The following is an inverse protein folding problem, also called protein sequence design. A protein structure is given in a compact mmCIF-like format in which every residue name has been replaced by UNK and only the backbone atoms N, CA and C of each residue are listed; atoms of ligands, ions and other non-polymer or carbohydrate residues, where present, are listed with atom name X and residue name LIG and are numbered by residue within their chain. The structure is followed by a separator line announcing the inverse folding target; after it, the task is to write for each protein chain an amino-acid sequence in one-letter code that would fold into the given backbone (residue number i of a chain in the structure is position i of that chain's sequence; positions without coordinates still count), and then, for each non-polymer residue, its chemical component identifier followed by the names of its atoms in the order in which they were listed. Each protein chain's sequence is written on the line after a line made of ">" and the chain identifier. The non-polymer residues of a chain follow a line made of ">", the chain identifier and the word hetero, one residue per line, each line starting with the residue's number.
data_IF_336400991704
#
_entry.id   IF_336400991704
#
_cell.length_a   1.000
_cell.length_b   1.000
_cell.length_c   1.000
_cell.angle_alpha   90.00
_cell.angle_beta   90.00
_cell.angle_gamma   90.00
#
_symmetry.space_group_name_H-M   'P 1'
#
loop_
_entity.id
_entity.type
_entity.pdbx_description
1 polymer ?
#
# COMPACT_ATOMS: atom_id res chain seq x y z
N UNK A 1 50.35 -22.75 33.87
CA UNK A 1 51.45 -22.35 33.02
C UNK A 1 51.16 -21.40 31.31
N UNK A 2 50.13 -20.64 32.25
CA UNK A 2 49.66 -19.93 30.24
C UNK A 2 48.99 -18.87 31.13
N UNK A 3 49.49 -17.81 31.95
CA UNK A 3 48.82 -16.59 32.37
C UNK A 3 49.62 -15.22 32.06
N UNK A 4 50.46 -16.09 31.95
CA UNK A 4 52.25 -14.83 31.26
C UNK A 4 52.37 -14.32 29.92
N UNK A 5 51.69 -15.18 29.10
CA UNK A 5 52.21 -14.82 27.72
C UNK A 5 51.03 -13.79 27.45
N UNK A 6 49.76 -13.36 27.75
CA UNK A 6 49.02 -12.26 27.50
C UNK A 6 49.34 -10.69 28.03
N UNK A 7 50.07 -10.61 28.71
CA UNK A 7 51.22 -9.74 29.42
C UNK A 7 52.28 -9.54 28.69
N UNK A 8 52.88 -9.49 27.48
CA UNK A 8 54.00 -10.15 27.01
C UNK A 8 53.62 -9.15 25.51
N UNK A 9 52.57 -9.30 24.86
CA UNK A 9 51.82 -8.60 23.70
C UNK A 9 51.42 -6.78 23.96
N UNK A 10 51.23 -6.77 25.34
CA UNK A 10 50.07 -5.66 25.32
C UNK A 10 51.73 -4.56 25.81
N UNK A 11 53.01 -4.64 25.32
CA UNK A 11 54.11 -3.64 25.30
C UNK A 11 55.13 -3.85 24.03
N UNK A 12 54.77 -4.33 22.90
CA UNK A 12 55.24 -4.01 21.57
C UNK A 12 54.42 -3.52 20.72
N UNK A 13 54.34 -1.76 21.02
CA UNK A 13 53.94 -0.71 20.20
C UNK A 13 54.24 0.36 20.57
N UNK A 14 55.24 0.82 21.74
CA UNK A 14 55.35 2.49 21.66
C UNK A 14 56.89 2.91 20.47
N UNK A 15 56.87 2.32 19.86
CA UNK A 15 57.61 3.02 18.07
C UNK A 15 56.87 3.97 17.84
N UNK A 16 56.84 5.03 18.02
CA UNK A 16 56.50 6.70 18.10
C UNK A 16 55.74 6.77 16.39
N UNK A 17 54.42 5.92 16.51
CA UNK A 17 53.51 6.04 15.30
C UNK A 17 52.47 6.97 15.96
N UNK A 18 52.44 8.21 16.36
CA UNK A 18 51.77 9.36 16.11
C UNK A 18 50.78 9.21 15.24
N UNK A 19 49.74 8.84 15.55
CA UNK A 19 48.44 8.48 14.78
C UNK A 19 47.20 9.78 14.92
N UNK A 20 47.17 10.03 13.86
CA UNK A 20 45.99 11.59 13.94
C UNK A 20 44.63 10.97 13.91
N UNK A 21 43.97 11.10 14.73
CA UNK A 21 42.41 11.08 14.48
C UNK A 21 41.65 12.32 14.19
N UNK A 22 40.61 11.32 13.09
CA UNK A 22 40.01 12.19 12.72
C UNK A 22 38.82 12.89 13.57
N UNK A 23 38.15 14.28 13.66
CA UNK A 23 37.69 14.54 14.35
C UNK A 23 36.11 15.03 13.57
N UNK A 24 34.73 15.32 14.11
CA UNK A 24 34.15 16.47 13.82
C UNK A 24 34.25 17.81 13.65
N UNK A 25 33.78 18.51 12.33
CA UNK A 25 34.00 19.78 12.62
C UNK A 25 32.75 20.63 13.74
N UNK A 26 31.93 19.97 13.81
CA UNK A 26 30.68 20.19 14.80
C UNK A 26 30.66 19.98 16.08
N UNK A 27 29.93 20.29 17.10
CA UNK A 27 30.31 20.15 18.49
C UNK A 27 29.20 18.98 18.82
N UNK A 28 28.87 18.77 18.01
CA UNK A 28 27.09 17.50 18.27
C UNK A 28 28.20 16.26 17.54
N UNK A 29 29.36 16.44 16.73
CA UNK A 29 29.50 14.81 15.93
C UNK A 29 29.31 14.44 14.88
N UNK A 30 28.20 15.53 14.01
CA UNK A 30 27.38 15.24 12.97
C UNK A 30 28.94 15.12 11.79
N UNK A 31 29.08 16.30 11.84
CA UNK A 31 30.22 16.72 10.77
C UNK A 31 31.65 16.17 10.13
N UNK A 32 31.93 15.10 9.78
CA UNK A 32 32.78 14.75 9.80
C UNK A 32 33.69 15.05 8.11
N UNK A 33 32.83 15.45 7.21
CA UNK A 33 33.30 16.02 6.21
C UNK A 33 32.72 17.27 5.87
N UNK A 34 33.51 18.42 4.83
CA UNK A 34 32.94 19.63 4.57
C UNK A 34 32.96 19.37 2.77
N UNK A 35 31.85 19.11 2.42
CA UNK A 35 31.26 19.17 1.09
C UNK A 35 31.51 20.92 0.42
N UNK A 36 32.29 20.99 -0.76
CA UNK A 36 31.66 22.34 -1.53
C UNK A 36 30.69 22.81 -1.58
N UNK A 37 29.41 22.63 -1.40
CA UNK A 37 28.33 23.22 -1.09
C UNK A 37 28.18 23.89 0.29
N UNK A 38 29.25 22.98 1.40
CA UNK A 38 29.10 23.13 2.57
C UNK A 38 30.05 23.90 2.80
N UNK A 39 30.88 24.22 2.25
CA UNK A 39 32.47 25.02 2.20
C UNK A 39 32.32 26.41 1.72
N UNK A 40 31.19 27.16 0.64
CA UNK A 40 30.86 27.89 0.22
C UNK A 40 30.52 28.99 1.34
N UNK A 41 29.64 28.57 2.57
CA UNK A 41 29.02 28.58 3.16
C UNK A 41 29.75 29.50 4.49
N UNK A 42 30.80 28.77 4.90
CA UNK A 42 31.89 28.76 5.94
C UNK A 42 33.19 30.33 4.88
N UNK A 43 32.88 31.14 6.32
CA UNK A 43 34.48 32.15 5.54
C UNK A 43 35.60 31.28 5.41
N UNK A 44 35.97 30.36 6.27
CA UNK A 44 37.12 29.85 6.07
C UNK A 44 37.74 29.12 4.67
N UNK A 45 36.97 28.58 4.54
CA UNK A 45 36.46 28.10 2.96
C UNK A 45 36.80 28.76 1.60
N UNK A 46 36.00 30.33 1.88
CA UNK A 46 35.85 30.78 0.41
C UNK A 46 37.10 31.03 -0.37
N UNK A 47 38.52 31.02 0.03
CA UNK A 47 39.72 31.18 -0.42
C UNK A 47 39.86 29.92 -1.54
N UNK A 48 39.45 28.67 -0.99
CA UNK A 48 40.34 27.63 -1.52
C UNK A 48 39.22 27.08 -3.09
N UNK A 49 39.60 28.02 -4.16
CA UNK A 49 39.31 27.59 -5.51
C UNK A 49 39.73 26.29 -6.02
N UNK A 50 38.54 25.19 -6.53
CA UNK A 50 38.18 24.23 -6.88
C UNK A 50 38.58 23.23 -5.72
N UNK A 51 37.75 23.81 -4.64
CA UNK A 51 37.46 22.75 -3.52
C UNK A 51 36.63 22.03 -3.72
N UNK A 52 37.03 20.76 -2.90
CA UNK A 52 35.85 19.66 -3.49
C UNK A 52 35.74 19.16 -1.87
N UNK A 53 36.65 18.65 -0.72
CA UNK A 53 36.11 18.15 0.54
C UNK A 53 37.16 18.70 1.62
N UNK A 54 36.95 18.68 2.60
CA UNK A 54 38.07 19.06 4.03
C UNK A 54 37.34 18.12 5.06
N UNK A 55 38.40 17.75 5.68
CA UNK A 55 38.56 16.73 7.20
C UNK A 55 39.53 17.64 7.96
N UNK A 56 38.66 17.31 9.13
CA UNK A 56 39.40 17.57 10.51
C UNK A 56 40.47 16.35 11.26
N UNK A 57 41.12 16.75 11.76
CA UNK A 57 41.78 16.37 12.84
C UNK A 57 42.37 16.62 13.60
N UNK A 58 42.86 15.56 14.52
CA UNK A 58 43.48 15.92 15.63
C UNK A 58 45.15 15.25 16.08
N UNK A 59 46.65 16.05 16.29
CA UNK A 59 47.51 15.48 16.36
C UNK A 59 47.59 14.74 17.74
N UNK A 60 48.09 14.04 18.02
CA UNK A 60 49.15 13.68 19.35
C UNK A 60 49.49 15.06 20.35
N UNK A 61 49.82 16.31 19.79
CA UNK A 61 50.61 16.94 20.47
C UNK A 61 49.36 17.97 20.74
N UNK A 62 48.45 17.66 20.61
CA UNK A 62 46.68 18.49 20.45
C UNK A 62 46.74 19.80 19.76
N UNK A 63 47.81 19.72 18.38
CA UNK A 63 47.27 20.80 17.44
C UNK A 63 46.13 19.87 16.37
N UNK A 64 45.16 21.12 15.55
CA UNK A 64 44.26 20.56 14.85
C UNK A 64 45.39 20.62 13.58
N UNK A 65 44.94 19.79 12.42
CA UNK A 65 44.86 20.04 10.73
C UNK A 65 43.62 19.76 10.10
N UNK A 66 43.80 20.41 9.52
CA UNK A 66 42.32 20.31 8.22
C UNK A 66 43.05 19.92 6.82
N UNK A 67 42.55 18.66 6.34
CA UNK A 67 42.94 18.30 5.04
C UNK A 67 42.23 18.57 4.21
N UNK A 68 42.59 19.54 2.82
CA UNK A 68 41.53 19.91 2.22
C UNK A 68 42.33 19.59 0.89
N UNK A 69 41.25 19.03 0.05
CA UNK A 69 40.93 18.54 -1.15
C UNK A 69 40.63 19.66 -2.36
N UNK A 70 41.65 19.95 -3.31
CA UNK A 70 41.26 20.77 -4.07
C UNK A 70 41.35 20.14 -5.67
N UNK A 71 40.37 20.27 -6.25
CA UNK A 71 40.78 19.89 -8.30
C UNK A 71 41.05 21.39 -8.71
N UNK A 72 42.88 20.94 -9.11
CA UNK A 72 43.07 21.87 -10.06
C UNK A 72 43.42 21.28 -11.43
N UNK A 73 43.87 21.45 -12.03
CA UNK A 73 43.86 21.67 -13.73
C UNK A 73 44.81 20.30 -13.81
N UNK A 74 45.71 19.87 -12.95
CA UNK A 74 46.57 18.91 -13.11
C UNK A 74 45.76 17.39 -12.14
N UNK A 75 44.95 17.65 -11.93
CA UNK A 75 44.43 16.40 -10.78
C UNK A 75 43.96 17.35 -9.68
N UNK A 76 43.64 16.28 -8.46
CA UNK A 76 43.14 16.37 -7.22
C UNK A 76 44.35 16.38 -6.40
N UNK A 77 44.72 17.70 -5.68
CA UNK A 77 45.72 18.09 -4.88
C UNK A 77 45.19 18.10 -3.27
N UNK A 78 46.08 17.35 -2.37
CA UNK A 78 45.67 17.42 -1.25
C UNK A 78 46.45 18.55 -0.27
N UNK A 79 46.31 19.30 0.50
CA UNK A 79 47.11 20.14 1.07
C UNK A 79 46.46 20.15 2.57
N UNK A 80 47.39 20.29 3.46
CA UNK A 80 47.67 20.12 4.73
C UNK A 80 47.32 21.08 5.44
N UNK A 81 46.71 22.14 5.94
CA UNK A 81 46.54 23.18 7.33
C UNK A 81 46.71 23.13 8.30
N UNK A 82 47.97 23.49 9.11
CA UNK A 82 47.77 23.57 10.60
C UNK A 82 47.17 24.38 11.06
N UNK A 83 46.40 24.75 11.97
CA UNK A 83 44.79 25.56 12.41
C UNK A 83 45.19 25.55 13.88
N UNK A 84 44.78 27.05 14.52
CA UNK A 84 44.84 27.38 15.80
C UNK A 84 43.42 26.96 16.37
N UNK A 85 43.37 26.01 17.96
CA UNK A 85 42.17 26.20 18.32
C UNK A 85 40.95 26.88 18.27
N UNK A 86 41.68 28.26 18.41
CA UNK A 86 40.17 29.53 17.87
C UNK A 86 39.89 29.46 16.59
N UNK A 87 40.15 29.15 15.76
CA UNK A 87 40.09 28.78 14.50
C UNK A 87 39.02 27.73 14.27
N UNK A 88 39.16 26.83 14.76
CA UNK A 88 38.34 25.30 15.07
C UNK A 88 36.81 25.96 15.83
N UNK A 89 36.88 26.84 17.18
CA UNK A 89 36.10 27.53 17.71
C UNK A 89 34.98 28.09 16.13
N UNK A 90 35.69 28.87 15.93
CA UNK A 90 35.24 29.61 14.60
C UNK A 90 34.20 29.13 13.59
N UNK A 91 35.21 27.70 13.10
CA UNK A 91 34.34 26.86 11.81
C UNK A 91 33.18 26.75 12.69
N UNK A 92 33.06 26.23 13.66
CA UNK A 92 32.78 25.59 14.66
C UNK A 92 30.96 26.17 15.22
N UNK A 93 31.35 27.20 15.34
CA UNK A 93 30.39 28.28 15.80
C UNK A 93 29.52 28.75 14.27
N UNK A 94 30.23 28.99 12.95
CA UNK A 94 29.54 29.29 11.68
C UNK A 94 28.75 28.34 11.37
N UNK A 95 29.14 26.46 11.26
CA UNK A 95 28.47 25.61 11.64
C UNK A 95 27.52 25.13 12.84
N UNK A 96 27.28 25.59 13.07
CA UNK A 96 26.31 25.81 14.43
C UNK A 96 25.39 27.11 13.71
N UNK A 97 25.83 28.03 13.60
CA UNK A 97 24.79 29.07 12.80
C UNK A 97 24.35 28.99 11.62
N UNK A 98 24.96 28.03 10.95
CA UNK A 98 24.22 27.22 9.78
C UNK A 98 23.71 26.40 9.93
N UNK A 99 23.76 25.28 10.76
CA UNK A 99 22.52 24.63 10.95
C UNK A 99 21.23 25.20 11.66
N UNK A 100 21.71 26.22 12.60
CA UNK A 100 20.14 26.82 13.49
C UNK A 100 19.46 27.82 12.44
N UNK A 101 20.41 27.77 11.21
CA UNK A 101 19.81 28.93 10.01
C UNK A 101 18.82 27.97 9.19
N UNK A 102 19.41 27.22 8.59
CA UNK A 102 19.01 25.94 8.29
C UNK A 102 17.52 25.23 8.55
N UNK A 103 16.46 25.84 7.46
CA UNK A 103 15.11 25.10 8.14
C UNK A 103 15.61 23.71 8.37
N UNK A 104 14.67 23.05 9.42
CA UNK A 104 15.33 21.76 9.51
C UNK A 104 14.52 21.25 8.81
N UNK A 105 15.20 19.92 7.60
CA UNK A 105 14.45 19.24 6.40
C UNK A 105 13.30 18.96 7.11
N UNK A 106 12.47 19.86 6.68
CA UNK A 106 11.20 18.33 7.22
C UNK A 106 11.06 17.29 6.70
N UNK A 107 11.54 16.22 7.60
CA UNK A 107 11.45 15.32 7.21
C UNK A 107 10.58 14.07 7.14
N UNK A 108 9.36 14.48 5.91
CA UNK A 108 8.63 13.54 5.27
C UNK A 108 8.84 12.48 5.84
N UNK A 109 7.49 11.55 6.05
CA UNK A 109 7.41 10.14 6.06
C UNK A 109 7.24 9.87 4.63
N UNK A 110 8.41 9.09 3.62
CA UNK A 110 7.66 8.55 2.84
C UNK A 110 7.55 7.03 2.63
N UNK A 111 7.89 6.25 3.86
CA UNK A 111 7.52 4.90 3.53
C UNK A 111 6.30 4.26 2.78
N UNK A 112 5.36 5.00 2.39
CA UNK A 112 4.68 4.44 1.72
C UNK A 112 4.50 5.09 -0.11
N UNK A 113 5.58 5.86 0.17
CA UNK A 113 5.59 6.96 -1.61
C UNK A 113 5.33 6.01 -2.80
N UNK A 114 6.56 5.04 -2.77
CA UNK A 114 6.37 4.55 -4.05
C UNK A 114 5.15 3.94 -4.43
N UNK A 115 4.48 3.34 -3.09
CA UNK A 115 3.61 2.47 -3.56
C UNK A 115 2.28 3.40 -3.96
N UNK A 116 2.35 4.65 -3.43
CA UNK A 116 1.12 5.68 -3.91
C UNK A 116 0.85 5.56 -5.31
N UNK A 117 2.08 6.17 -5.11
CA UNK A 117 2.09 6.34 -7.08
C UNK A 117 1.97 5.47 -7.85
N UNK A 118 2.18 4.14 -7.27
CA UNK A 118 2.45 3.21 -8.22
C UNK A 118 0.87 2.61 -8.57
N UNK A 119 0.30 3.00 -6.97
CA UNK A 119 -1.40 2.07 -6.50
C UNK A 119 -2.18 3.50 -7.47
N UNK A 120 -1.74 5.18 -7.58
CA UNK A 120 -1.95 5.95 -8.28
C UNK A 120 -2.29 5.78 -9.95
N UNK A 121 -1.41 5.26 -10.11
CA UNK A 121 -0.92 5.03 -11.48
C UNK A 121 -1.63 4.33 -12.27
N UNK A 122 -1.60 2.61 -11.56
CA UNK A 122 -2.72 1.50 -11.55
C UNK A 122 -3.94 1.97 -11.74
N UNK A 123 -4.48 2.48 -10.63
CA UNK A 123 -5.67 2.80 -10.69
C UNK A 123 -6.23 3.91 -11.95
N UNK A 124 -5.50 4.71 -12.04
CA UNK A 124 -5.75 5.48 -12.98
C UNK A 124 -6.13 4.79 -14.24
N UNK A 125 -4.94 4.16 -14.70
CA UNK A 125 -4.74 3.27 -16.29
C UNK A 125 -5.95 2.26 -16.16
N UNK A 126 -6.27 1.52 -15.03
CA UNK A 126 -6.92 -0.02 -15.31
C UNK A 126 -8.14 0.43 -14.97
N UNK A 127 -8.79 1.82 -14.30
CA UNK A 127 -10.04 2.14 -13.85
C UNK A 127 -10.37 3.36 -14.50
N UNK A 128 -9.85 4.40 -14.15
CA UNK A 128 -10.82 5.92 -14.47
C UNK A 128 -10.38 6.26 -15.38
N UNK A 129 -8.95 5.86 -16.68
CA UNK A 129 -9.19 5.75 -17.90
C UNK A 129 -10.02 5.56 -19.10
N UNK A 130 -10.44 4.30 -18.77
CA UNK A 130 -11.60 3.48 -19.13
C UNK A 130 -13.28 4.34 -18.74
N UNK A 131 -13.20 4.99 -17.75
CA UNK A 131 -14.47 5.71 -17.27
C UNK A 131 -13.99 7.34 -18.01
N UNK A 132 -12.92 7.63 -18.24
CA UNK A 132 -12.61 8.74 -19.21
C UNK A 132 -13.24 8.81 -20.72
N UNK A 133 -12.73 7.53 -21.14
CA UNK A 133 -13.21 7.85 -22.83
C UNK A 133 -14.67 7.51 -22.46
N UNK A 134 -15.25 6.13 -21.88
CA UNK A 134 -16.86 6.52 -21.74
C UNK A 134 -17.41 7.61 -21.20
N UNK A 135 -17.18 8.37 -20.61
CA UNK A 135 -17.87 9.75 -20.04
C UNK A 135 -17.53 10.48 -21.61
N UNK A 136 -16.61 10.85 -22.58
CA UNK A 136 -16.54 11.72 -23.59
C UNK A 136 -16.87 10.83 -24.60
N UNK A 137 -17.32 9.59 -24.46
CA UNK A 137 -17.87 9.08 -25.97
C UNK A 137 -16.86 9.32 -27.02
N UNK A 138 -16.08 9.33 -27.69
CA UNK A 138 -15.32 9.95 -28.96
C UNK A 138 -15.81 9.31 -30.40
N UNK A 139 -15.99 10.23 -31.15
CA UNK A 139 -16.13 9.39 -32.35
C UNK A 139 -15.31 8.72 -32.74
N UNK A 140 -13.89 9.06 -32.75
CA UNK A 140 -12.46 8.93 -33.56
C UNK A 140 -11.19 8.52 -32.33
N UNK A 141 -11.73 7.19 -32.59
CA UNK A 141 -10.75 6.48 -32.13
C UNK A 141 -9.31 6.45 -31.28
N UNK A 142 -8.78 7.81 -32.22
CA UNK A 142 -7.47 8.60 -32.06
C UNK A 142 -7.55 9.31 -30.69
N UNK A 143 -9.14 10.13 -30.84
CA UNK A 143 -8.97 11.27 -29.35
C UNK A 143 -9.29 10.17 -28.02
N UNK A 144 -9.70 9.04 -28.31
CA UNK A 144 -10.09 7.92 -27.27
C UNK A 144 -9.02 7.40 -27.14
N UNK A 145 -7.97 7.04 -27.75
CA UNK A 145 -6.69 6.55 -27.17
C UNK A 145 -5.57 7.68 -26.52
N UNK A 146 -6.06 8.88 -27.14
CA UNK A 146 -5.05 10.20 -26.57
C UNK A 146 -5.79 10.27 -25.52
N UNK A 147 -7.36 10.08 -25.04
CA UNK A 147 -7.71 10.83 -23.82
C UNK A 147 -7.33 9.51 -22.77
N UNK A 148 -7.68 8.20 -23.35
CA UNK A 148 -7.22 6.86 -22.33
C UNK A 148 -5.47 7.26 -22.12
N UNK A 149 -4.74 7.43 -22.50
CA UNK A 149 -2.86 7.90 -22.58
C UNK A 149 -3.15 9.23 -21.45
N UNK A 150 -3.80 10.17 -22.00
CA UNK A 150 -3.67 11.38 -20.74
C UNK A 150 -3.98 11.05 -19.75
N UNK A 151 -4.93 10.56 -19.55
CA UNK A 151 -5.56 10.14 -18.10
C UNK A 151 -4.42 8.83 -17.30
N UNK A 152 -4.20 8.08 -18.07
CA UNK A 152 -3.14 7.27 -17.30
C UNK A 152 -1.94 8.13 -17.22
N UNK A 153 -1.18 8.87 -17.52
CA UNK A 153 -0.30 9.91 -17.21
C UNK A 153 -0.29 10.31 -16.01
N UNK A 154 -2.02 10.80 -16.23
CA UNK A 154 -2.27 12.19 -15.40
C UNK A 154 -2.44 11.58 -13.43
N UNK A 155 -2.85 10.41 -13.34
CA UNK A 155 -2.09 9.69 -12.19
C UNK A 155 -0.97 9.15 -11.69
N UNK A 156 -0.25 9.27 -12.46
CA UNK A 156 0.91 9.13 -11.91
C UNK A 156 1.40 11.12 -11.80
N UNK A 157 1.72 11.92 -12.74
CA UNK A 157 2.24 12.98 -12.80
C UNK A 157 1.90 14.15 -11.67
N UNK A 158 0.14 13.89 -11.54
CA UNK A 158 -0.32 15.21 -10.75
C UNK A 158 -0.21 14.56 -9.31
N UNK A 159 -0.12 13.28 -8.79
CA UNK A 159 0.23 12.66 -7.56
C UNK A 159 1.18 13.03 -6.84
N UNK A 160 2.67 12.88 -8.30
CA UNK A 160 4.33 13.07 -7.98
C UNK A 160 4.42 14.90 -7.63
N UNK A 161 3.55 15.42 -8.15
CA UNK A 161 3.51 16.78 -7.84
C UNK A 161 3.15 17.53 -6.68
N UNK A 162 2.15 17.02 -6.43
CA UNK A 162 1.06 17.36 -5.43
C UNK A 162 1.84 16.91 -3.72
N UNK A 163 2.22 15.41 -3.95
CA UNK A 163 2.90 15.22 -2.79
C UNK A 163 4.34 15.44 -2.96
N UNK A 164 4.98 15.96 -3.25
CA UNK A 164 6.50 16.49 -3.28
C UNK A 164 6.73 17.03 -1.85
N UNK A 165 5.91 17.28 -1.08
CA UNK A 165 6.38 18.17 0.35
C UNK A 165 5.57 17.60 1.18
N UNK A 166 5.33 16.24 1.14
CA UNK A 166 3.97 16.34 2.42
C UNK A 166 4.49 14.24 2.60
N UNK A 167 3.79 14.50 4.03
CA UNK A 167 3.88 12.92 4.07
C UNK A 167 3.45 12.16 3.70
N UNK A 168 3.54 10.94 3.47
CA UNK A 168 3.24 9.74 2.73
C UNK A 168 3.63 8.36 3.23
N UNK A 169 2.75 8.29 4.25
CA UNK A 169 3.20 6.78 5.03
C UNK A 169 2.40 5.66 4.41
N UNK A 170 2.55 4.38 4.54
CA UNK A 170 2.15 3.32 3.92
C UNK A 170 0.24 3.19 3.95
N UNK A 171 0.09 3.78 5.12
CA UNK A 171 -1.62 4.10 5.63
C UNK A 171 -2.49 5.43 4.30
N UNK A 172 -1.29 6.05 4.08
CA UNK A 172 -1.44 7.31 3.25
C UNK A 172 -1.95 6.60 1.80
N UNK A 173 -1.36 5.38 1.06
CA UNK A 173 -1.16 4.89 0.28
C UNK A 173 -2.28 4.02 0.02
N UNK A 174 -2.32 2.91 1.15
CA UNK A 174 -3.74 2.15 1.17
C UNK A 174 -4.85 3.17 1.60
N UNK A 175 -5.05 3.81 2.05
CA UNK A 175 -6.28 4.49 2.34
C UNK A 175 -6.74 5.37 1.24
N UNK A 176 -5.62 6.01 0.01
CA UNK A 176 -5.82 6.47 -1.31
C UNK A 176 -6.74 5.76 -1.92
N UNK A 177 -5.98 4.39 -2.26
CA UNK A 177 -6.49 3.13 -3.55
C UNK A 177 -7.99 2.69 -2.64
N UNK A 178 -8.23 2.77 -1.29
CA UNK A 178 -9.31 2.09 -0.69
C UNK A 178 -10.52 2.89 -0.94
N UNK A 179 -10.20 4.55 -0.46
CA UNK A 179 -10.54 5.44 -0.75
C UNK A 179 -11.60 5.34 -2.17
N UNK A 180 -10.68 5.28 -3.09
CA UNK A 180 -10.88 5.49 -4.77
C UNK A 180 -11.46 4.45 -4.83
N UNK A 181 -11.85 3.20 -4.69
CA UNK A 181 -12.63 2.06 -4.68
C UNK A 181 -13.82 2.33 -4.27
N UNK A 182 -14.01 2.43 -3.10
CA UNK A 182 -15.33 3.09 -2.41
C UNK A 182 -15.98 4.56 -2.84
N UNK A 183 -15.21 5.53 -3.32
CA UNK A 183 -15.42 6.61 -4.26
C UNK A 183 -16.36 6.11 -5.94
N UNK A 184 -15.56 4.90 -6.30
CA UNK A 184 -16.17 4.54 -6.95
C UNK A 184 -17.34 4.12 -7.37
N UNK A 185 -17.37 3.32 -6.54
CA UNK A 185 -18.33 2.68 -5.82
C UNK A 185 -19.71 3.61 -5.01
N UNK A 186 -19.42 4.46 -4.64
CA UNK A 186 -20.70 5.39 -4.13
C UNK A 186 -20.52 6.39 -5.73
N UNK A 187 -19.87 6.78 -6.23
CA UNK A 187 -20.41 7.07 -7.54
C UNK A 187 -21.52 6.40 -8.70
N UNK A 188 -21.08 5.11 -9.17
CA UNK A 188 -21.16 4.32 -9.59
C UNK A 188 -22.87 3.78 -9.47
N UNK A 189 -23.11 4.15 -8.07
CA UNK A 189 -24.17 3.46 -7.38
C UNK A 189 -25.28 4.47 -7.22
N UNK A 190 -24.98 5.73 -6.75
CA UNK A 190 -25.52 7.25 -7.35
C UNK A 190 -26.02 7.77 -8.33
N UNK A 191 -25.22 7.38 -9.04
CA UNK A 191 -25.61 7.25 -10.71
C UNK A 191 -26.83 6.45 -10.97
N UNK A 192 -26.83 4.95 -10.90
CA UNK A 192 -28.02 4.23 -10.91
C UNK A 192 -28.66 4.31 -9.99
N UNK A 193 -28.86 5.23 -9.10
CA UNK A 193 -29.63 5.71 -8.51
C UNK A 193 -30.47 6.87 -9.23
N UNK A 194 -29.84 7.76 -10.10
CA UNK A 194 -30.50 9.29 -10.16
C UNK A 194 -30.75 9.07 -11.76
N UNK A 195 -30.49 7.47 -12.36
CA UNK A 195 -30.68 7.53 -13.68
C UNK A 195 -29.89 8.20 -14.80
N UNK A 196 -28.48 8.29 -14.46
CA UNK A 196 -27.39 9.40 -14.43
C UNK A 196 -26.96 8.23 -16.08
N UNK A 197 -27.27 6.94 -16.08
CA UNK A 197 -26.92 6.06 -16.97
C UNK A 197 -27.69 6.32 -18.16
N UNK A 198 -28.73 6.98 -17.99
CA UNK A 198 -29.43 7.65 -19.39
C UNK A 198 -28.93 8.32 -20.09
N UNK A 199 -28.16 9.53 -19.53
CA UNK A 199 -27.61 10.45 -20.38
C UNK A 199 -26.31 9.73 -20.89
N UNK A 200 -26.07 10.01 -22.20
CA UNK A 200 -24.50 9.78 -22.83
C UNK A 200 -22.78 10.14 -21.72
N UNK A 201 -22.59 9.19 -21.44
CA UNK A 201 -20.89 9.77 -20.16
C UNK A 201 -21.52 9.90 -18.92
N UNK A 202 -23.06 10.63 -18.73
CA UNK A 202 -23.41 10.78 -16.99
C UNK A 202 -22.53 10.25 -16.10
N UNK A 203 -23.14 8.78 -16.04
CA UNK A 203 -22.93 8.17 -15.19
C UNK A 203 -21.33 7.72 -14.82
N UNK A 204 -20.47 8.33 -16.19
CA UNK A 204 -19.27 7.56 -16.18
C UNK A 204 -18.29 8.39 -15.36
N UNK A 205 -18.99 9.74 -15.93
CA UNK A 205 -18.42 10.98 -14.93
C UNK A 205 -18.44 11.26 -13.55
N UNK A 206 -19.97 10.64 -12.94
CA UNK A 206 -20.33 10.20 -11.89
C UNK A 206 -19.42 9.39 -10.97
N UNK A 207 -18.94 8.22 -11.58
CA UNK A 207 -18.49 6.99 -11.23
C UNK A 207 -16.99 7.52 -10.88
N UNK A 208 -16.83 7.83 -12.03
CA UNK A 208 -15.21 8.71 -12.12
C UNK A 208 -14.77 9.59 -11.02
N UNK A 209 -15.92 10.99 -10.45
CA UNK A 209 -15.87 11.81 -9.69
C UNK A 209 -15.64 11.45 -8.31
N UNK A 210 -16.48 10.26 -7.94
CA UNK A 210 -16.49 9.57 -7.28
C UNK A 210 -15.11 8.98 -6.26
N UNK A 211 -14.57 8.21 -7.57
CA UNK A 211 -13.50 7.72 -7.11
C UNK A 211 -12.19 8.61 -6.96
N UNK A 212 -12.37 9.89 -7.29
CA UNK A 212 -11.51 10.95 -7.07
C UNK A 212 -11.53 11.73 -5.96
N UNK A 213 -12.32 11.55 -5.47
CA UNK A 213 -13.26 12.26 -4.22
C UNK A 213 -12.65 10.96 -2.87
N UNK A 214 -13.42 10.03 -3.12
CA UNK A 214 -12.86 8.98 -2.80
C UNK A 214 -11.35 9.00 -2.56
N UNK A 215 -10.39 8.69 -3.24
CA UNK A 215 -9.33 8.98 -3.14
C UNK A 215 -8.40 9.78 -2.40
N UNK A 216 -8.93 10.76 -2.31
CA UNK A 216 -8.74 12.11 -1.86
C UNK A 216 -9.16 12.27 -0.01
N UNK A 217 -10.06 11.54 -0.33
CA UNK A 217 -10.94 11.48 1.36
C UNK A 217 -10.30 10.68 2.22
N UNK A 218 -10.12 9.34 1.36
CA UNK A 218 -9.53 8.12 2.02
C UNK A 218 -7.54 8.56 2.46
N UNK A 219 -7.12 9.28 1.50
CA UNK A 219 -5.86 9.95 1.93
C UNK A 219 -5.48 10.97 3.00
N UNK A 220 -6.79 12.02 3.11
CA UNK A 220 -7.06 12.66 4.29
C UNK A 220 -7.32 12.57 6.04
N UNK A 221 -8.12 11.02 5.87
CA UNK A 221 -8.51 10.80 6.60
C UNK A 221 -6.91 10.18 7.39
N UNK A 222 -6.45 9.75 7.04
CA UNK A 222 -4.73 9.18 8.00
C UNK A 222 -4.67 9.84 8.97
N UNK A 223 -4.27 11.77 8.13
CA UNK A 223 -3.53 12.66 9.05
C UNK A 223 -5.01 13.04 9.85
N UNK A 224 -6.10 13.29 10.09
CA UNK A 224 -7.54 13.72 10.51
C UNK A 224 -7.47 12.52 11.98
N UNK A 225 -7.72 11.73 11.13
CA UNK A 225 -7.91 10.35 12.26
C UNK A 225 -7.01 9.57 12.97
N UNK A 226 -5.54 10.11 12.26
CA UNK A 226 -4.71 8.99 12.85
C UNK A 226 -4.33 7.70 12.41
N UNK A 227 -5.13 7.02 11.19
CA UNK A 227 -4.98 5.65 10.82
C UNK A 227 -4.02 5.28 10.72
N UNK A 228 -3.43 3.98 11.39
CA UNK A 228 -2.83 3.07 10.94
C UNK A 228 -3.03 2.17 10.26
N UNK A 229 -2.49 1.80 9.05
CA UNK A 229 -2.11 1.14 7.76
C UNK A 229 -3.58 -0.39 8.26
N UNK A 230 -2.81 -1.09 9.73
CA UNK A 230 -4.29 -2.06 10.20
C UNK A 230 -5.32 -1.46 10.31
N UNK A 231 -5.59 -0.86 11.23
CA UNK A 231 -6.69 -0.09 11.45
C UNK A 231 -7.62 0.50 10.46
N UNK A 232 -6.92 1.37 9.69
CA UNK A 232 -7.78 2.28 7.96
C UNK A 232 -7.70 0.91 7.25
N UNK A 233 -7.59 0.04 7.13
CA UNK A 233 -8.05 -1.11 5.87
C UNK A 233 -8.89 -2.44 6.61
N UNK A 234 -8.77 -2.43 7.73
CA UNK A 234 -9.80 -3.36 8.51
C UNK A 234 -11.66 -2.20 8.74
N UNK A 235 -11.33 -0.85 8.77
CA UNK A 235 -12.29 -0.18 8.64
C UNK A 235 -13.42 -0.59 7.04
N UNK A 236 -12.25 -0.49 6.18
CA UNK A 236 -12.67 -0.40 4.88
C UNK A 236 -12.97 -1.99 4.18
N UNK A 237 -12.25 -2.95 4.93
CA UNK A 237 -13.04 -4.78 4.79
C UNK A 237 -14.41 -4.48 5.48
N UNK A 238 -14.48 -4.07 6.80
CA UNK A 238 -16.02 -4.58 7.66
C UNK A 238 -17.33 -3.09 6.25
N UNK A 239 -16.49 -2.13 6.27
CA UNK A 239 -17.75 -1.73 5.32
C UNK A 239 -17.89 -2.15 3.84
N UNK A 240 -17.22 -2.79 3.62
CA UNK A 240 -17.52 -3.71 2.39
C UNK A 240 -18.43 -5.29 2.76
N UNK A 241 -18.32 -5.58 3.57
CA UNK A 241 -18.63 -6.65 4.09
C UNK A 241 -19.73 -6.26 4.95
N UNK A 242 -20.07 -5.57 5.28
CA UNK A 242 -21.64 -4.37 5.97
C UNK A 242 -22.35 -3.88 4.52
N UNK A 243 -22.09 -3.66 3.66
CA UNK A 243 -22.56 -3.20 2.36
C UNK A 243 -23.07 -4.62 1.74
N UNK A 244 -22.20 -5.36 1.13
CA UNK A 244 -22.51 -6.20 0.51
C UNK A 244 -23.83 -7.19 0.94
N UNK A 245 -23.47 -7.73 2.48
CA UNK A 245 -24.38 -7.75 3.86
C UNK A 245 -25.77 -7.38 3.63
N UNK A 246 -25.32 -6.02 3.54
CA UNK A 246 -26.84 -4.87 3.40
C UNK A 246 -28.20 -5.63 2.14
N UNK A 247 -27.56 -5.55 1.08
CA UNK A 247 -28.04 -5.70 -0.15
C UNK A 247 -28.56 -7.69 0.07
N UNK A 248 -27.59 -8.44 0.47
CA UNK A 248 -28.39 -9.35 0.65
C UNK A 248 -29.04 -9.76 1.54
N UNK A 249 -29.08 -9.14 2.20
CA UNK A 249 -30.06 -9.22 3.81
C UNK A 249 -31.47 -8.85 3.25
N UNK A 250 -31.38 -7.52 2.13
CA UNK A 250 -32.71 -7.18 1.70
C UNK A 250 -32.83 -8.18 0.95
N UNK A 251 -32.71 -8.93 0.16
CA UNK A 251 -32.85 -10.39 -0.43
C UNK A 251 -33.54 -11.07 -0.09
N UNK A 252 -33.48 -11.05 1.24
CA UNK A 252 -34.21 -12.52 2.24
C UNK A 252 -35.35 -11.68 2.41
N UNK A 253 -35.66 -10.88 2.72
CA UNK A 253 -37.19 -9.58 2.87
C UNK A 253 -37.76 -9.81 1.79
N UNK A 254 -37.23 -9.57 0.43
CA UNK A 254 -37.77 -9.26 -0.89
C UNK A 254 -38.04 -10.45 -2.03
N UNK A 255 -38.84 -10.98 -3.03
CA UNK A 255 -38.25 -11.49 -3.96
C UNK A 255 -37.60 -10.48 -5.39
N UNK A 256 -36.35 -11.78 -5.46
CA UNK A 256 -35.74 -10.85 -6.44
C UNK A 256 -36.17 -9.80 -7.68
N UNK A 257 -37.22 -11.09 -7.99
CA UNK A 257 -37.86 -10.44 -9.34
C UNK A 257 -39.32 -9.62 -9.13
N UNK A 258 -39.41 -8.92 -7.42
CA UNK A 258 -40.29 -7.96 -7.50
C UNK A 258 -40.35 -6.66 -8.22
N UNK A 259 -40.92 -7.00 -9.03
CA UNK A 259 -41.16 -5.23 -9.88
C UNK A 259 -41.37 -4.29 -9.16
N UNK A 260 -41.65 -3.83 -7.90
CA UNK A 260 -41.58 -2.76 -6.92
C UNK A 260 -40.36 -2.37 -6.52
N UNK A 261 -39.29 -3.56 -6.64
CA UNK A 261 -37.63 -3.22 -5.75
C UNK A 261 -36.79 -2.95 -7.00
N UNK A 262 -36.52 -1.69 -7.63
CA UNK A 262 -35.72 -1.57 -8.92
C UNK A 262 -34.46 -1.83 -8.30
N UNK A 263 -33.37 -1.73 -8.91
CA UNK A 263 -31.98 -1.63 -8.71
C UNK A 263 -31.46 -0.74 -7.74
N UNK A 264 -32.23 0.29 -7.81
CA UNK A 264 -31.79 1.93 -6.78
C UNK A 264 -32.16 1.12 -5.63
N UNK A 265 -32.90 0.06 -4.72
CA UNK A 265 -33.03 0.08 -3.85
C UNK A 265 -32.15 -0.74 -3.33
N UNK A 266 -31.56 -1.60 -3.98
CA UNK A 266 -30.43 -2.21 -3.67
C UNK A 266 -29.11 -1.59 -3.51
N UNK A 267 -29.06 -0.59 -4.63
CA UNK A 267 -27.57 0.33 -4.43
C UNK A 267 -28.15 1.57 -3.42
N UNK A 268 -29.36 1.72 -3.06
CA UNK A 268 -29.24 2.42 -1.54
C UNK A 268 -29.10 1.87 -0.57
N UNK A 269 -29.73 0.68 -0.78
CA UNK A 269 -28.89 -0.13 0.65
C UNK A 269 -27.92 -0.43 1.17
N UNK A 270 -27.07 -0.47 0.35
CA UNK A 270 -25.62 -1.31 -0.32
C UNK A 270 -25.32 0.16 0.10
N UNK A 271 -24.95 1.69 -0.14
CA UNK A 271 -24.60 2.83 0.27
C UNK A 271 -24.79 3.12 1.70
N UNK A 272 -26.27 2.59 2.10
CA UNK A 272 -26.35 2.84 3.64
C UNK A 272 -25.87 1.87 4.75
N UNK A 273 -25.21 0.77 3.90
CA UNK A 273 -25.08 -0.91 4.50
C UNK A 273 -23.25 -0.17 4.43
N UNK A 274 -22.41 0.58 3.50
CA UNK A 274 -21.29 0.82 3.25
C UNK A 274 -20.90 1.77 4.30
N UNK A 275 -21.74 2.89 4.50
CA UNK A 275 -22.08 3.84 5.56
C UNK A 275 -21.72 3.75 7.12
N UNK A 276 -22.73 2.58 7.12
CA UNK A 276 -22.80 1.75 8.86
C UNK A 276 -21.39 0.97 8.89
N UNK A 277 -20.99 0.38 7.78
CA UNK A 277 -19.82 -0.27 8.34
C UNK A 277 -18.63 0.38 8.34
N UNK A 278 -18.41 1.86 7.66
CA UNK A 278 -17.40 2.79 8.04
C UNK A 278 -17.65 2.86 9.70
N UNK A 279 -18.86 3.71 10.16
CA UNK A 279 -18.65 3.77 11.53
C UNK A 279 -18.46 2.46 12.17
N UNK A 280 -19.08 1.33 11.98
CA UNK A 280 -19.08 0.10 12.52
C UNK A 280 -17.83 -0.18 12.88
N UNK A 281 -16.65 -0.20 12.16
CA UNK A 281 -14.97 -0.40 11.45
C UNK A 281 -14.72 0.08 12.53
N UNK A 282 -14.76 1.89 12.69
CA UNK A 282 -14.09 2.80 13.38
C UNK A 282 -14.56 2.80 14.37
N UNK A 283 -15.70 2.25 15.35
CA UNK A 283 -15.91 1.94 16.47
C UNK A 283 -15.22 0.41 17.25
N UNK A 284 -15.14 -0.87 16.14
CA UNK A 284 -14.48 -1.87 17.02
C UNK A 284 -13.22 -1.66 16.68
N UNK A 285 -12.63 -0.69 16.04
CA UNK A 285 -10.92 -0.87 15.65
C UNK A 285 -10.10 -0.12 16.83
N UNK A 286 -11.22 0.97 17.17
CA UNK A 286 -10.73 1.94 18.51
C UNK A 286 -10.05 1.08 19.72
N UNK A 287 -10.41 -0.29 19.89
CA UNK A 287 -9.87 -1.02 20.82
C UNK A 287 -9.30 -2.41 20.60
N UNK A 288 -9.13 -2.40 19.29
CA UNK A 288 -7.91 -3.20 18.66
C UNK A 288 -6.81 -3.37 18.27
N UNK A 289 -5.83 -3.73 19.14
CA UNK A 289 -4.56 -3.30 18.50
C UNK A 289 -4.17 -4.60 17.03
N UNK A 290 -4.13 -3.83 15.95
CA UNK A 290 -3.91 -4.51 14.73
C UNK A 290 -2.72 -4.05 13.89
N UNK A 291 -2.26 -5.57 13.57
CA UNK A 291 -0.95 -4.85 12.59
C UNK A 291 -1.46 -4.84 11.03
N UNK A 292 0.11 -4.41 10.63
CA UNK A 292 -0.14 -3.74 9.20
C UNK A 292 -0.77 -4.69 7.96
N UNK A 293 -0.73 -6.16 8.76
CA UNK A 293 -1.00 -7.73 7.65
C UNK A 293 -2.73 -7.95 8.31
N UNK A 294 -2.91 -7.72 9.08
CA UNK A 294 -3.78 -8.18 9.86
C UNK A 294 -5.06 -8.20 8.81
N UNK A 295 -5.48 -6.99 8.29
CA UNK A 295 -6.80 -6.74 7.35
C UNK A 295 -6.82 -7.80 6.41
N UNK A 296 -5.89 -7.95 5.68
CA UNK A 296 -5.61 -8.68 4.33
C UNK A 296 -6.46 -10.72 5.04
N UNK A 297 -5.70 -10.97 5.97
CA UNK A 297 -6.08 -12.44 7.15
C UNK A 297 -7.60 -11.89 7.12
N UNK A 298 -8.12 -10.81 7.88
CA UNK A 298 -9.27 -10.74 8.10
C UNK A 298 -10.23 -11.18 7.24
N UNK A 299 -10.03 -10.14 5.65
CA UNK A 299 -10.81 -10.41 4.29
C UNK A 299 -10.79 -11.64 4.03
N UNK A 300 -9.61 -12.09 3.99
CA UNK A 300 -9.21 -13.53 3.33
C UNK A 300 -10.75 -14.55 3.96
N UNK A 301 -10.15 -14.90 5.18
CA UNK A 301 -11.04 -15.69 5.93
C UNK A 301 -12.59 -15.52 6.02
N UNK A 302 -12.92 -13.95 5.82
CA UNK A 302 -14.58 -13.64 5.59
C UNK A 302 -14.66 -13.95 4.29
N UNK A 303 -14.07 -13.81 3.33
CA UNK A 303 -14.78 -14.33 2.20
C UNK A 303 -14.67 -15.77 1.49
N UNK A 304 -13.62 -16.65 2.09
CA UNK A 304 -13.68 -17.42 2.03
C UNK A 304 -15.02 -17.78 2.33
N UNK A 305 -14.93 -17.74 3.88
CA UNK A 305 -16.03 -18.18 4.99
C UNK A 305 -17.29 -18.05 4.51
N UNK A 306 -18.04 -17.05 3.49
CA UNK A 306 -18.90 -16.61 2.78
C UNK A 306 -19.15 -17.36 1.48
N UNK A 307 -18.14 -17.70 0.98
CA UNK A 307 -18.48 -18.96 -0.17
C UNK A 307 -18.30 -20.61 0.73
N UNK A 308 -18.19 -20.85 1.65
CA UNK A 308 -18.01 -22.38 2.51
C UNK A 308 -19.74 -22.51 2.17
N UNK A 309 -20.43 -21.95 3.02
CA UNK A 309 -22.02 -22.20 3.38
C UNK A 309 -22.66 -22.28 1.68
N UNK A 310 -22.66 -21.31 1.23
CA UNK A 310 -23.35 -21.50 -0.09
C UNK A 310 -23.18 -23.12 -1.17
N UNK A 311 -21.38 -23.39 -0.96
CA UNK A 311 -20.88 -24.13 -1.83
C UNK A 311 -21.38 -25.28 -1.01
N UNK A 312 -21.48 -25.68 0.22
CA UNK A 312 -22.24 -27.08 1.21
C UNK A 312 -23.69 -27.15 0.76
N UNK A 313 -24.15 -25.87 0.51
CA UNK A 313 -25.74 -26.17 0.36
C UNK A 313 -26.27 -26.39 -1.09
N UNK A 314 -25.09 -26.26 -1.74
CA UNK A 314 -25.10 -26.68 -3.12
C UNK A 314 -25.11 -28.13 -3.63
N UNK A 315 -24.32 -28.65 -2.65
CA UNK A 315 -24.73 -30.11 -2.65
C UNK A 315 -25.61 -30.93 -2.43
N UNK A 316 -26.65 -30.10 -1.23
CA UNK A 316 -28.14 -30.55 -1.13
C UNK A 316 -29.39 -30.20 -2.11
N UNK A 317 -28.85 -29.46 -3.51
CA UNK A 317 -29.56 -28.55 -4.30
C UNK A 317 -29.32 -29.11 -5.23
N UNK A 318 -30.33 -30.55 -5.25
CA UNK A 318 -30.27 -31.88 -6.76
C UNK A 318 -30.91 -30.96 -7.78
N UNK A 319 -30.54 -29.40 -8.07
CA UNK A 319 -30.80 -29.33 -9.18
C UNK A 319 -32.61 -29.12 -9.54
N UNK A 320 -33.31 -29.16 -8.37
CA UNK A 320 -34.71 -29.42 -8.36
C UNK A 320 -35.56 -27.99 -7.80
N UNK A 321 -34.43 -27.10 -7.70
CA UNK A 321 -34.67 -25.70 -6.91
C UNK A 321 -34.92 -25.68 -5.64
N UNK A 322 -34.85 -27.14 -5.07
CA UNK A 322 -35.14 -27.33 -3.61
C UNK A 322 -34.96 -26.26 -2.12
N UNK A 323 -33.39 -25.46 -2.64
CA UNK A 323 -33.05 -24.44 -1.48
C UNK A 323 -33.64 -23.57 -2.45
N UNK A 324 -33.99 -22.61 -1.66
CA UNK A 324 -34.28 -21.15 -2.35
C UNK A 324 -33.00 -20.40 -2.28
N UNK A 325 -32.75 -19.03 -3.75
CA UNK A 325 -31.86 -18.25 -3.59
C UNK A 325 -31.57 -17.31 -2.50
N UNK A 326 -32.93 -17.36 -1.36
CA UNK A 326 -32.50 -16.95 -0.14
C UNK A 326 -31.64 -17.60 0.85
N UNK A 327 -31.94 -18.64 0.71
CA UNK A 327 -31.08 -19.79 2.35
C UNK A 327 -29.74 -19.59 1.15
N UNK A 328 -29.19 -19.44 0.23
CA UNK A 328 -27.67 -19.23 -0.20
C UNK A 328 -27.28 -18.18 -0.35
N UNK A 329 -28.35 -16.82 -0.31
CA UNK A 329 -28.14 -15.43 -0.01
C UNK A 329 -27.54 -15.58 2.11
N UNK A 330 -28.63 -16.29 2.93
CA UNK A 330 -28.16 -16.28 4.37
C UNK A 330 -27.25 -17.08 4.38
N UNK A 331 -26.70 -18.08 3.87
CA UNK A 331 -25.74 -19.15 4.25
C UNK A 331 -24.15 -18.36 3.87
N UNK A 332 -24.01 -17.38 2.85
CA UNK A 332 -23.08 -16.07 2.89
C UNK A 332 -22.67 -15.69 3.71
N UNK A 333 -23.75 -14.61 3.61
CA UNK A 333 -23.78 -14.14 5.47
C UNK A 333 -23.52 -14.27 6.48
N UNK A 334 -23.72 -15.39 6.68
CA UNK A 334 -23.51 -16.21 7.85
C UNK A 334 -22.31 -16.64 7.27
N UNK A 335 -21.68 -17.06 6.57
CA UNK A 335 -20.55 -17.81 6.07
C UNK A 335 -19.24 -16.53 6.56
N UNK A 336 -19.88 -15.72 5.83
CA UNK A 336 -18.80 -14.71 6.02
C UNK A 336 -18.71 -13.43 7.49
N UNK A 337 -19.64 -14.06 8.12
CA UNK A 337 -19.56 -13.58 9.26
C UNK A 337 -18.81 -14.82 10.20
N UNK A 338 -19.15 -16.25 10.05
CA UNK A 338 -18.33 -17.26 10.44
C UNK A 338 -16.43 -16.90 10.20
N UNK A 339 -16.21 -16.85 9.07
CA UNK A 339 -15.21 -16.75 8.58
C UNK A 339 -14.33 -15.62 8.89
N UNK A 340 -15.15 -14.61 9.20
CA UNK A 340 -14.48 -12.99 10.03
C UNK A 340 -14.45 -13.62 11.13
N UNK A 341 -14.62 -14.06 11.89
CA UNK A 341 -14.68 -14.11 13.44
C UNK A 341 -13.15 -15.17 13.73
N UNK A 342 -13.28 -16.24 12.50
CA UNK A 342 -12.12 -17.20 12.45
C UNK A 342 -10.65 -16.81 11.98
N UNK A 343 -10.91 -15.38 10.60
CA UNK A 343 -9.88 -14.68 11.04
C UNK A 343 -9.24 -14.02 11.87
N UNK A 344 -10.31 -13.27 12.97
CA UNK A 344 -10.26 -12.09 14.13
C UNK A 344 -9.46 -13.65 14.43
N UNK A 345 -9.58 -14.87 15.09
CA UNK A 345 -9.11 -15.26 16.31
C UNK A 345 -7.72 -16.10 15.60
N UNK A 346 -6.95 -15.63 14.41
CA UNK A 346 -5.88 -15.90 13.79
C UNK A 346 -5.08 -15.07 13.88
N UNK A 347 -5.83 -12.81 13.72
CA UNK A 347 -4.96 -11.93 14.22
C UNK A 347 -4.87 -12.17 15.61
N UNK A 348 -5.63 -12.45 16.57
CA UNK A 348 -5.82 -11.48 18.00
C UNK A 348 -4.70 -11.49 18.65
N UNK A 349 -3.96 -12.60 18.09
CA UNK A 349 -2.67 -12.71 19.03
C UNK A 349 -1.41 -12.32 18.55
N UNK A 350 -1.65 -11.89 17.34
CA UNK A 350 -0.31 -12.44 16.41
C UNK A 350 -0.35 -10.17 15.51
N UNK A 351 0.48 -9.89 15.86
CA UNK A 351 1.08 -8.66 15.45
C UNK A 351 1.63 -9.00 13.41
N UNK A 352 0.66 -9.38 12.70
CA UNK A 352 1.43 -9.89 10.98
C UNK A 352 1.58 -8.17 10.59
N UNK A 353 3.00 -8.45 10.16
CA UNK A 353 3.31 -7.40 9.30
C UNK A 353 2.47 -7.36 7.81
N UNK A 354 2.34 -6.11 6.84
CA UNK A 354 1.98 -5.89 5.71
C UNK A 354 2.46 -7.39 4.88
N UNK A 355 3.63 -7.72 4.63
CA UNK A 355 4.17 -8.72 4.01
C UNK A 355 3.95 -10.42 4.10
N UNK A 356 4.06 -10.13 5.42
CA UNK A 356 3.52 -11.59 6.26
C UNK A 356 1.61 -12.10 5.66
N UNK A 357 0.47 -10.70 5.80
CA UNK A 357 -0.46 -10.91 5.49
C UNK A 357 -0.56 -11.32 4.31
N UNK A 358 -0.25 -10.61 2.77
CA UNK A 358 0.05 -10.72 1.39
C UNK A 358 0.91 -12.29 1.31
N UNK A 359 1.44 -12.84 2.12
CA UNK A 359 2.04 -14.18 1.95
C UNK A 359 0.87 -15.14 2.51
N UNK A 360 0.06 -14.78 3.32
CA UNK A 360 -0.52 -16.00 3.66
C UNK A 360 -1.96 -15.88 2.77
N UNK A 361 -2.48 -14.64 2.39
CA UNK A 361 -3.13 -14.59 1.24
C UNK A 361 -3.13 -15.27 -0.19
N UNK A 362 -1.52 -14.90 -0.57
CA UNK A 362 -1.28 -15.56 -1.48
C UNK A 362 -1.45 -17.19 -1.18
N UNK A 363 -0.86 -17.49 -0.56
CA UNK A 363 -0.91 -18.96 0.25
C UNK A 363 -2.27 -19.61 -0.11
N UNK A 364 -3.08 -18.91 0.21
CA UNK A 364 -4.80 -19.21 0.64
C UNK A 364 -5.05 -19.28 -1.81
N UNK A 365 -4.61 -18.08 -2.10
CA UNK A 365 -4.56 -18.15 -3.58
C UNK A 365 -4.09 -19.37 -4.24
N UNK A 366 -2.78 -19.88 -3.84
CA UNK A 366 -2.39 -21.21 -4.47
C UNK A 366 -3.05 -22.49 -3.61
N UNK A 367 -3.42 -22.30 -2.89
CA UNK A 367 -3.92 -23.30 -2.52
C UNK A 367 -5.66 -23.11 -3.63
N UNK A 368 -6.29 -22.45 -3.73
CA UNK A 368 -7.45 -22.40 -4.00
C UNK A 368 -7.12 -23.00 -5.64
N UNK A 369 -6.26 -22.32 -6.34
CA UNK A 369 -5.80 -23.00 -7.40
C UNK A 369 -5.42 -24.37 -7.76
N UNK A 370 -4.67 -24.83 -6.81
CA UNK A 370 -4.38 -26.38 -6.28
C UNK A 370 -5.48 -27.16 -6.31
N UNK A 371 -6.56 -26.88 -5.33
CA UNK A 371 -7.80 -27.47 -4.94
C UNK A 371 -8.92 -27.56 -6.31
N UNK A 372 -8.23 -26.57 -7.51
CA UNK A 372 -9.20 -26.57 -9.07
C UNK A 372 -9.05 -27.55 -9.24
N UNK A 373 -7.04 -27.59 -9.19
CA UNK A 373 -6.53 -28.44 -10.20
C UNK A 373 -6.70 -30.00 -9.97
N UNK A 374 -6.36 -30.19 -8.54
CA UNK A 374 -7.07 -31.91 -8.23
C UNK A 374 -8.24 -32.31 -9.16
N UNK A 375 -9.20 -31.27 -8.64
CA UNK A 375 -10.54 -31.87 -9.07
C UNK A 375 -10.76 -31.89 -10.69
N UNK A 376 -9.71 -31.20 -11.26
CA UNK A 376 -9.08 -31.21 -12.81
C UNK A 376 -9.10 -32.40 -13.42
N UNK A 377 -7.58 -33.14 -12.94
CA UNK A 377 -7.08 -34.44 -12.63
C UNK A 377 -7.87 -35.50 -12.31
N UNK A 378 -9.11 -35.28 -11.55
CA UNK A 378 -9.35 -36.31 -10.80
C UNK A 378 -10.80 -36.96 -12.18
N UNK A 379 -10.71 -35.76 -13.15
CA UNK A 379 -11.58 -35.60 -14.53
C UNK A 379 -13.38 -35.40 -13.89
N UNK A 380 -13.32 -34.19 -12.51
CA UNK A 380 -14.80 -34.43 -11.97
C UNK A 380 -15.30 -33.79 -12.96
N UNK A 381 -16.21 -33.38 -13.57
CA UNK A 381 -17.35 -32.65 -14.43
C UNK A 381 -18.15 -31.44 -13.63
N UNK A 382 -18.32 -32.16 -12.23
CA UNK A 382 -19.72 -31.46 -11.70
C UNK A 382 -19.17 -30.25 -11.01
N UNK A 383 -19.44 -29.23 -11.73
CA UNK A 383 -19.17 -27.45 -10.93
C UNK A 383 -19.00 -27.42 -9.56
N UNK A 384 -20.03 -28.17 -8.82
CA UNK A 384 -19.47 -28.33 -7.15
C UNK A 384 -18.57 -28.68 -6.59
N UNK A 385 -17.85 -29.59 -7.53
CA UNK A 385 -16.98 -30.12 -7.46
C UNK A 385 -15.54 -29.18 -7.10
N UNK A 386 -15.70 -28.31 -8.38
CA UNK A 386 -14.56 -27.09 -8.50
C UNK A 386 -14.94 -26.04 -7.65
N UNK A 387 -15.82 -25.49 -7.28
CA UNK A 387 -16.03 -24.98 -6.15
C UNK A 387 -15.63 -25.18 -4.46
N UNK A 388 -15.91 -26.09 -4.35
CA UNK A 388 -15.14 -26.95 -3.33
C UNK A 388 -13.73 -27.31 -2.82
N UNK A 389 -13.06 -28.10 -4.32
CA UNK A 389 -12.01 -27.77 -4.54
C UNK A 389 -11.43 -26.06 -3.84
N UNK A 390 -11.82 -25.47 -4.45
CA UNK A 390 -11.37 -24.01 -4.89
C UNK A 390 -11.60 -23.60 -3.09
N UNK A 391 -12.76 -23.73 -2.42
CA UNK A 391 -12.66 -23.27 -1.03
C UNK A 391 -12.11 -23.67 -0.07
N UNK A 392 -11.72 -25.15 -0.27
CA UNK A 392 -10.59 -25.92 0.61
C UNK A 392 -9.69 -25.59 0.52
N UNK A 393 -8.92 -25.74 -0.43
CA UNK A 393 -7.55 -25.40 -1.41
C UNK A 393 -7.36 -24.09 -0.59
N UNK A 394 -7.96 -22.77 -0.66
CA UNK A 394 -8.12 -21.48 -0.38
C UNK A 394 -8.16 -21.33 1.07
N UNK A 395 -8.56 -22.00 1.87
CA UNK A 395 -8.32 -22.36 3.24
C UNK A 395 -7.42 -22.99 3.92
N UNK A 396 -7.57 -23.79 3.27
CA UNK A 396 -6.29 -24.95 3.55
C UNK A 396 -4.87 -24.26 3.30
N UNK A 397 -4.78 -23.73 2.11
CA UNK A 397 -3.32 -22.96 2.04
C UNK A 397 -2.82 -21.84 3.04
N UNK A 398 -3.81 -20.86 2.76
CA UNK A 398 -3.60 -19.77 3.97
C UNK A 398 -3.27 -20.35 5.62
N UNK A 399 -3.96 -21.66 6.17
CA UNK A 399 -3.72 -21.74 7.52
C UNK A 399 -2.13 -22.40 7.51
N UNK A 400 -2.41 -23.27 6.65
CA UNK A 400 -0.66 -23.76 6.28
C UNK A 400 0.41 -22.87 6.22
N UNK A 401 -0.33 -21.79 5.57
CA UNK A 401 0.62 -20.35 5.17
C UNK A 401 0.87 -19.73 6.68
N UNK A 402 -0.20 -19.69 7.07
CA UNK A 402 -0.23 -18.98 8.86
C UNK A 402 0.71 -19.94 9.58
N UNK A 403 0.71 -21.04 9.56
CA UNK A 403 1.44 -21.54 10.55
C UNK A 403 3.12 -21.71 10.29
N UNK A 404 3.82 -21.64 8.74
CA UNK A 404 4.97 -21.17 8.65
C UNK A 404 5.23 -20.42 9.32
N UNK A 405 5.17 -19.08 8.77
CA UNK A 405 4.84 -17.20 9.15
C UNK A 405 4.70 -17.14 10.59
N UNK A 406 5.94 -17.03 11.24
CA UNK A 406 6.13 -16.49 13.00
C UNK A 406 6.02 -15.14 12.74
N UNK A 407 4.48 -14.64 13.33
CA UNK A 407 4.64 -13.46 13.56
C UNK A 407 5.49 -12.51 14.07
N UNK A 408 6.14 -11.46 13.94
CA UNK A 408 6.90 -10.47 14.69
C UNK A 408 8.19 -10.70 13.99
N UNK A 409 8.49 -11.29 13.38
CA UNK A 409 10.05 -11.60 13.08
C UNK A 409 10.73 -11.22 11.70
N UNK A 410 9.83 -10.87 10.54
CA UNK A 410 10.14 -10.54 9.45
C UNK A 410 10.40 -9.39 9.46
N UNK A 411 11.73 -8.65 8.79
CA UNK A 411 11.88 -7.20 8.14
C UNK A 411 11.75 -7.22 6.77
N UNK A 412 10.62 -7.90 6.02
CA UNK A 412 10.54 -8.06 4.70
C UNK A 412 9.62 -6.70 4.09
N UNK A 413 10.00 -6.18 3.27
CA UNK A 413 9.58 -4.94 2.59
C UNK A 413 8.67 -5.83 1.24
N UNK A 414 7.85 -6.04 0.95
CA UNK A 414 6.86 -6.58 -0.41
C UNK A 414 5.79 -4.85 -0.73
N UNK A 415 6.60 -5.12 -1.46
CA UNK A 415 5.61 -3.70 -2.12
C UNK A 415 4.29 -3.70 -3.02
N UNK A 416 3.88 -5.09 -3.39
CA UNK A 416 2.87 -5.68 -4.15
C UNK A 416 1.69 -5.80 -3.18
N UNK A 417 0.51 -4.98 -3.37
CA UNK A 417 -0.59 -5.23 -2.82
C UNK A 417 -1.36 -5.96 -3.84
N UNK A 418 -2.35 -6.86 -3.51
CA UNK A 418 -3.40 -7.61 -4.02
C UNK A 418 -4.82 -6.90 -3.65
N UNK A 419 -5.46 -6.00 -3.81
CA UNK A 419 -6.64 -5.62 -3.61
C UNK A 419 -7.64 -6.68 -4.47
N UNK A 420 -8.11 -7.35 -3.21
CA UNK A 420 -8.51 -8.54 -3.94
C UNK A 420 -10.21 -7.86 -4.79
N UNK A 421 -10.79 -6.62 -4.39
CA UNK A 421 -12.03 -6.03 -5.23
C UNK A 421 -11.75 -5.83 -6.73
N UNK A 422 -10.10 -5.48 -6.74
CA UNK A 422 -9.83 -5.46 -8.26
C UNK A 422 -10.34 -6.69 -8.89
N UNK A 423 -9.87 -7.60 -8.75
CA UNK A 423 -10.32 -9.06 -9.65
C UNK A 423 -11.66 -8.83 -9.54
N UNK A 424 -12.40 -8.73 -8.67
CA UNK A 424 -14.30 -8.56 -8.60
C UNK A 424 -14.65 -7.62 -9.64
N UNK A 425 -13.97 -6.47 -9.50
CA UNK A 425 -14.57 -5.24 -10.26
C UNK A 425 -14.53 -5.15 -12.06
N UNK A 426 -13.44 -6.23 -12.16
CA UNK A 426 -12.83 -6.89 -13.99
C UNK A 426 -14.01 -8.19 -14.01
N UNK A 427 -14.36 -8.70 -13.20
CA UNK A 427 -15.61 -9.67 -13.32
C UNK A 427 -16.87 -8.97 -13.52
N UNK A 428 -16.92 -8.24 -13.26
CA UNK A 428 -18.52 -7.40 -13.16
C UNK A 428 -18.53 -6.93 -14.33
N UNK A 429 -17.55 -6.03 -14.85
CA UNK A 429 -17.61 -5.21 -15.87
C UNK A 429 -17.70 -6.59 -17.59
N UNK A 430 -17.23 -8.06 -17.52
CA UNK A 430 -17.44 -8.84 -18.69
C UNK A 430 -19.23 -9.34 -18.58
N UNK A 431 -19.84 -8.62 -17.89
CA UNK A 431 -21.05 -9.37 -17.73
C UNK A 431 -21.84 -8.24 -17.90
N UNK A 432 -22.33 -7.41 -19.27
CA UNK A 432 -23.18 -7.23 -19.93
C UNK A 432 -23.08 -6.64 -21.40
N UNK A 433 -23.76 -7.96 -22.91
CA UNK A 433 -24.30 -7.92 -23.55
C UNK A 433 -23.06 -7.38 -24.86
N UNK A 434 -21.98 -6.57 -24.27
CA UNK A 434 -21.09 -5.46 -25.75
C UNK A 434 -19.84 -5.90 -24.65
N UNK A 435 -19.30 -7.56 -25.42
CA UNK A 435 -17.82 -7.55 -25.35
C UNK A 435 -17.20 -6.52 -25.45
N UNK A 436 -16.24 -6.10 -24.61
CA UNK A 436 -15.07 -4.92 -24.41
C UNK A 436 -14.57 -5.65 -25.19
N UNK A 437 -14.12 -5.90 -27.06
CA UNK A 437 -13.57 -6.45 -27.46
C UNK A 437 -12.04 -5.65 -27.75
N UNK A 438 -11.63 -5.56 -26.41
CA UNK A 438 -9.80 -5.88 -26.41
C UNK A 438 -9.37 -6.63 -27.86
N UNK A 439 -9.85 -5.85 -28.91
CA UNK A 439 -8.71 -6.10 -29.95
C UNK A 439 -7.56 -6.01 -29.90
N UNK A 440 -6.88 -5.22 -29.02
CA UNK A 440 -5.56 -4.64 -29.10
C UNK A 440 -4.68 -5.71 -28.57
N UNK A 441 -4.92 -7.20 -28.37
CA UNK A 441 -3.98 -8.62 -28.77
C UNK A 441 -4.44 -9.86 -29.03
N UNK A 442 -4.96 -9.48 -30.22
CA UNK A 442 -4.86 -10.68 -31.17
C UNK A 442 -3.63 -11.42 -31.79
N UNK A 443 -2.97 -12.30 -31.07
CA UNK A 443 -1.77 -12.66 -31.54
C UNK A 443 -2.82 -13.83 -32.73
N UNK A 444 -2.59 -13.79 -33.80
CA UNK A 444 -2.94 -14.85 -35.06
C UNK A 444 -1.92 -16.20 -34.11
N UNK A 445 -2.11 -17.44 -34.45
CA UNK A 445 -1.15 -18.32 -33.96
C UNK A 445 -1.82 -19.05 -34.99
#
# INVERSE_FOLDING_TARGET
>A
MELWALFLIAQIDSNGLSYEKQIPFDTEAQVYEIDSSFAQKLEFFKDYKGFQKALLFVQPDSSYIIEIYQKKVEGIVKERVKIEPETINRIQQEIGLIKSRAIPEQKYDRSGYAQFLGNSFLFAFGIQSPLVVMGFSPDDSRIGVALYMLSSASGFVIPLMLTKNCDVSKAHSDMFAAGGMHGLYIGGALSGIGDMALYEGGGAFLTLGGSIIGEYLGFQSVNEYGLTLGRGNTIFVISDFIGASSVGALSLFDNWFNPRMNIKHYLGISLAGLGLGIYTGSKVTQNINLGDGDPTIFADFGIAGGAVLPVALSWFDNGRGRISGKMYVSAGITGLVLGSILGYRVIKEKDYSESEGNIITLGGFAGALTGLGLVYIARIEELRAYYTGMVIGDIVGALTTASYIKAGKSNMRTGIHFYLESLIGLGLCYYKDRPFQAQLFRVDF
#
